data_IF_919656559061
#
_entry.id   IF_919656559061
#
_cell.length_a   1.000
_cell.length_b   1.000
_cell.length_c   1.000
_cell.angle_alpha   90.00
_cell.angle_beta   90.00
_cell.angle_gamma   90.00
#
_symmetry.space_group_name_H-M   'P 1'
#
loop_
_entity.id
_entity.type
_entity.pdbx_description
1 polymer ?
#
# COMPACT_ATOMS: atom_id res chain seq x y z
N UNK A 1 -19.39 17.83 -1.03
CA UNK A 1 -19.47 16.56 -1.47
C UNK A 1 -18.33 15.60 -2.17
N UNK A 2 -17.32 15.87 -2.46
CA UNK A 2 -15.87 15.42 -2.87
C UNK A 2 -15.48 15.21 -0.96
N UNK A 3 -15.11 15.76 -0.05
CA UNK A 3 -14.78 14.80 1.25
C UNK A 3 -15.43 13.49 1.92
N UNK A 4 -16.83 14.33 1.87
CA UNK A 4 -18.07 13.45 2.25
C UNK A 4 -17.67 11.75 1.53
N UNK A 5 -17.41 11.63 0.27
CA UNK A 5 -17.42 10.84 -0.66
C UNK A 5 -16.15 9.84 -0.50
N UNK A 6 -15.04 10.60 -0.12
CA UNK A 6 -13.80 10.35 0.13
C UNK A 6 -13.56 9.26 1.93
N UNK A 7 -14.21 10.10 2.90
CA UNK A 7 -14.20 9.67 4.20
C UNK A 7 -15.48 8.34 4.40
N UNK A 8 -16.20 8.50 3.25
CA UNK A 8 -17.35 7.36 3.35
C UNK A 8 -16.51 5.72 2.63
N UNK A 9 -15.63 5.97 1.51
CA UNK A 9 -15.02 5.43 1.22
C UNK A 9 -13.89 4.76 2.11
N UNK A 10 -13.29 5.57 3.16
CA UNK A 10 -12.15 4.98 4.01
C UNK A 10 -13.04 3.94 4.91
N UNK A 11 -13.96 4.62 5.42
CA UNK A 11 -14.89 3.82 6.65
C UNK A 11 -15.45 2.76 6.17
N UNK A 12 -16.07 2.25 4.41
CA UNK A 12 -16.52 1.07 4.01
C UNK A 12 -15.62 0.33 3.99
N UNK A 13 -14.33 0.24 4.22
CA UNK A 13 -13.35 -0.95 4.61
C UNK A 13 -13.37 -2.10 4.08
N UNK A 14 -14.03 -2.08 2.55
CA UNK A 14 -14.14 -3.66 1.66
C UNK A 14 -13.30 -3.60 0.71
N UNK A 15 -12.69 -4.51 -0.17
CA UNK A 15 -11.92 -4.47 -1.16
C UNK A 15 -12.41 -3.73 -2.10
N UNK A 16 -13.03 -3.80 -2.53
CA UNK A 16 -13.77 -2.86 -3.74
C UNK A 16 -13.54 -1.37 -3.48
N UNK A 17 -13.89 -1.06 -2.09
CA UNK A 17 -13.67 0.69 -1.48
C UNK A 17 -12.16 0.83 -1.93
N UNK A 18 -11.00 -0.47 -1.61
CA UNK A 18 -9.85 -0.07 -2.12
C UNK A 18 -9.28 0.37 -3.42
N UNK A 19 -10.22 -0.40 -4.21
CA UNK A 19 -9.58 -0.98 -5.45
C UNK A 19 -10.32 0.87 -5.97
N UNK A 20 -11.38 1.26 -5.95
CA UNK A 20 -11.93 2.54 -5.97
C UNK A 20 -11.01 3.79 -5.98
N UNK A 21 -10.38 3.13 -4.30
CA UNK A 21 -9.26 4.54 -4.15
C UNK A 21 -7.80 4.46 -4.67
N UNK A 22 -7.45 3.21 -5.30
CA UNK A 22 -6.09 3.09 -6.39
C UNK A 22 -7.19 3.85 -7.56
N UNK A 23 -7.99 3.43 -8.33
CA UNK A 23 -8.39 4.79 -9.51
C UNK A 23 -8.19 5.95 -8.84
N UNK A 24 -8.88 6.34 -8.09
CA UNK A 24 -8.50 7.62 -7.37
C UNK A 24 -7.14 8.67 -7.37
N UNK A 25 -6.43 7.57 -7.20
CA UNK A 25 -5.14 7.97 -6.62
C UNK A 25 -4.30 8.04 -7.87
N UNK A 26 -4.41 7.06 -8.97
CA UNK A 26 -3.84 7.20 -10.10
C UNK A 26 -4.54 8.10 -11.28
N UNK A 27 -5.88 8.68 -11.30
CA UNK A 27 -6.40 9.67 -11.60
C UNK A 27 -5.49 11.27 -11.23
N UNK A 28 -4.75 11.52 -10.30
CA UNK A 28 -4.92 12.71 -9.54
C UNK A 28 -6.02 12.75 -8.43
N UNK A 29 -7.08 12.55 -8.50
CA UNK A 29 -8.14 13.07 -8.15
C UNK A 29 -8.55 12.85 -6.06
N UNK A 30 -7.12 12.49 -6.02
CA UNK A 30 -7.34 12.76 -4.16
C UNK A 30 -5.84 13.37 -4.18
N UNK A 31 -6.45 14.41 -3.20
CA UNK A 31 -5.34 15.72 -3.23
C UNK A 31 -3.92 14.91 -1.81
N UNK A 32 -3.16 15.65 -1.47
CA UNK A 32 -1.56 15.20 -1.64
C UNK A 32 -1.78 15.04 0.45
N UNK A 33 -2.69 15.45 0.71
CA UNK A 33 -2.89 15.49 2.40
C UNK A 33 -3.65 13.78 2.55
N UNK A 34 -4.82 13.89 1.59
CA UNK A 34 -5.68 12.60 1.88
C UNK A 34 -4.97 11.67 1.01
N UNK A 35 -3.91 11.46 0.78
CA UNK A 35 -3.45 10.07 0.21
C UNK A 35 -2.56 9.63 1.44
N UNK A 36 -2.05 10.47 2.54
CA UNK A 36 -1.65 9.62 3.62
C UNK A 36 -2.97 9.35 4.55
N UNK A 37 -3.33 10.03 4.83
CA UNK A 37 -4.92 9.44 5.92
C UNK A 37 -5.08 7.98 4.34
N UNK A 38 -5.75 7.62 3.02
CA UNK A 38 -6.15 6.81 2.38
C UNK A 38 -5.23 5.36 2.71
N UNK A 39 -3.77 5.37 2.68
CA UNK A 39 -2.97 5.01 3.13
C UNK A 39 -3.09 4.37 4.52
N UNK A 40 -3.09 5.02 4.85
CA UNK A 40 -3.33 4.56 7.00
C UNK A 40 -4.29 3.87 6.61
N UNK A 41 -5.61 4.34 5.93
CA UNK A 41 -7.17 3.45 6.28
C UNK A 41 -6.57 2.15 6.04
N UNK A 42 -5.66 1.63 4.91
CA UNK A 42 -5.52 0.14 4.42
C UNK A 42 -5.64 -0.78 5.95
N UNK A 43 -4.87 -0.11 6.93
CA UNK A 43 -4.47 -0.60 8.28
C UNK A 43 -5.83 -1.45 8.64
N UNK A 44 -7.01 -0.67 8.44
CA UNK A 44 -8.55 -0.66 9.16
C UNK A 44 -9.12 -1.78 7.88
N UNK A 45 -8.93 -2.00 6.83
CA UNK A 45 -9.65 -2.81 5.59
C UNK A 45 -10.34 -3.81 6.27
N UNK A 46 -11.46 -4.59 6.47
CA UNK A 46 -12.31 -5.81 7.02
C UNK A 46 -12.29 -6.69 6.49
N UNK A 47 -12.38 -6.98 4.90
CA UNK A 47 -12.99 -7.48 3.69
C UNK A 47 -11.88 -7.23 3.06
N UNK A 48 -10.44 -7.37 2.84
CA UNK A 48 -9.66 -7.13 1.94
C UNK A 48 -9.63 -8.41 0.33
N UNK A 49 -9.83 -8.21 -0.30
CA UNK A 49 -9.65 -9.31 -2.13
C UNK A 49 -8.60 -9.15 -2.24
N UNK A 50 -8.74 -10.41 -3.01
CA UNK A 50 -7.47 -10.89 -4.31
C UNK A 50 -7.21 -9.44 -4.99
N UNK A 51 -8.34 -9.40 -5.48
CA UNK A 51 -8.64 -8.07 -6.29
C UNK A 51 -7.99 -6.80 -6.17
N UNK A 52 -8.01 -6.07 -4.63
CA UNK A 52 -7.59 -5.17 -3.78
C UNK A 52 -6.49 -5.47 -3.32
N UNK A 53 -5.56 -6.36 -3.29
CA UNK A 53 -4.54 -6.82 -3.44
C UNK A 53 -3.58 -6.32 -4.75
N UNK A 54 -3.90 -7.27 -5.88
CA UNK A 54 -3.32 -6.55 -6.82
C UNK A 54 -3.90 -5.38 -7.33
N UNK A 55 -4.42 -4.47 -6.94
CA UNK A 55 -4.73 -2.87 -7.14
C UNK A 55 -3.70 -2.10 -6.63
N UNK A 56 -3.67 -2.30 -5.27
CA UNK A 56 -2.21 -1.62 -4.40
C UNK A 56 -1.04 -2.25 -4.73
N UNK A 57 -0.96 -3.02 -5.49
CA UNK A 57 0.62 -3.82 -5.71
C UNK A 57 1.20 -2.60 -6.63
N UNK A 58 -0.01 -2.21 -7.85
CA UNK A 58 0.01 -1.65 -9.12
C UNK A 58 0.56 -0.25 -8.50
N UNK A 59 0.67 0.28 -7.64
CA UNK A 59 0.32 1.39 -7.11
C UNK A 59 1.96 1.91 -6.95
N UNK A 60 2.92 0.52 -6.32
CA UNK A 60 4.10 0.42 -5.90
C UNK A 60 5.09 0.08 -7.38
N UNK A 61 4.42 0.14 -8.48
CA UNK A 61 5.25 0.05 -9.88
C UNK A 61 5.47 2.13 -10.41
N UNK A 62 4.64 2.43 -9.82
CA UNK A 62 4.77 4.36 -9.94
C UNK A 62 6.46 4.50 -9.78
N UNK A 63 6.44 5.74 -10.55
CA UNK A 63 8.17 6.39 -10.17
C UNK A 63 7.91 7.75 -8.85
N UNK A 64 6.74 7.75 -8.97
CA UNK A 64 6.87 8.99 -7.57
C UNK A 64 5.88 8.15 -6.60
N UNK A 65 5.99 7.14 -6.13
CA UNK A 65 5.25 6.50 -5.04
C UNK A 65 5.82 7.31 -4.22
N UNK A 66 4.81 7.67 -2.95
CA UNK A 66 5.38 7.99 -1.76
C UNK A 66 5.63 7.33 -0.49
N UNK A 67 6.12 7.67 0.57
CA UNK A 67 7.22 6.69 1.30
C UNK A 67 5.91 5.92 2.01
N UNK A 68 5.17 6.70 2.73
CA UNK A 68 4.11 5.90 3.14
C UNK A 68 2.53 5.23 2.67
N UNK A 69 2.98 4.68 1.00
CA UNK A 69 2.17 3.71 0.62
C UNK A 69 2.84 2.69 0.80
N UNK A 70 4.37 2.14 1.07
CA UNK A 70 5.00 1.04 0.64
C UNK A 70 4.12 0.72 2.50
N UNK A 71 4.41 1.34 3.53
CA UNK A 71 3.75 0.78 4.84
C UNK A 71 2.27 0.46 4.67
N UNK A 72 0.88 1.65 3.97
CA UNK A 72 0.07 1.12 3.55
C UNK A 72 -0.31 -0.02 3.30
N UNK A 73 0.48 -0.31 2.01
CA UNK A 73 0.24 -1.74 1.13
C UNK A 73 0.37 -3.01 2.04
N UNK A 74 1.61 -2.46 2.65
CA UNK A 74 2.01 -3.69 3.67
C UNK A 74 0.79 -4.42 4.83
N UNK A 75 0.39 -3.30 5.35
CA UNK A 75 -0.63 -3.37 5.94
C UNK A 75 -1.96 -4.21 5.48
N UNK A 76 -2.31 -3.68 3.98
CA UNK A 76 -3.11 -4.35 3.50
C UNK A 76 -3.28 -5.72 3.23
N UNK A 77 -1.75 -6.04 2.89
CA UNK A 77 -1.20 -7.66 2.75
C UNK A 77 -1.62 -7.99 3.72
N UNK A 78 -0.87 -7.39 4.98
CA UNK A 78 -0.80 -8.02 6.81
C UNK A 78 -2.71 -8.84 6.56
N UNK A 79 -3.45 -7.79 6.66
CA UNK A 79 -5.02 -7.83 7.18
C UNK A 79 -5.67 -9.02 5.75
N UNK A 80 -4.87 -9.17 4.74
CA UNK A 80 -5.55 -10.37 3.38
C UNK A 80 -5.15 -11.81 4.10
N UNK A 81 -4.14 -12.05 4.77
CA UNK A 81 -3.32 -13.21 5.22
C UNK A 81 -3.45 -13.57 6.67
N UNK A 82 -4.75 -12.51 7.23
CA UNK A 82 -5.16 -12.81 8.04
C UNK A 82 -6.87 -13.18 7.90
N UNK A 83 -6.91 -12.91 7.13
CA UNK A 83 -8.41 -13.71 6.54
C UNK A 83 -8.88 -14.46 5.74
N UNK A 84 -7.35 -15.07 4.91
CA UNK A 84 -7.00 -15.87 3.90
C UNK A 84 -6.02 -15.83 3.22
N UNK A 85 -5.54 -17.53 2.99
CA UNK A 85 -4.33 -18.49 2.76
C UNK A 85 -3.35 -17.66 1.80
N UNK A 86 -2.61 -16.72 2.83
CA UNK A 86 -1.24 -16.22 1.47
C UNK A 86 0.05 -17.44 1.08
N UNK A 87 -0.33 -18.45 1.44
CA UNK A 87 0.71 -19.49 0.39
C UNK A 87 -0.12 -20.14 -1.04
N UNK A 88 1.38 -19.94 -1.56
CA UNK A 88 1.09 -20.33 -2.96
C UNK A 88 0.07 -19.17 -3.77
N UNK A 89 0.20 -17.92 -3.01
CA UNK A 89 -0.92 -17.20 -3.77
C UNK A 89 0.02 -16.23 -4.88
N UNK A 90 0.10 -16.33 -5.92
CA UNK A 90 1.05 -15.32 -7.14
C UNK A 90 1.24 -13.95 -6.78
N UNK A 91 0.16 -13.02 -6.19
CA UNK A 91 -0.35 -11.83 -6.29
C UNK A 91 0.30 -11.48 -5.07
N UNK A 92 0.08 -11.90 -3.95
CA UNK A 92 0.79 -11.53 -2.67
C UNK A 92 1.89 -11.79 -3.05
N UNK A 93 2.66 -12.74 -3.30
CA UNK A 93 4.30 -13.29 -3.74
C UNK A 93 4.85 -12.21 -4.64
N UNK A 94 4.33 -11.21 -5.44
CA UNK A 94 4.26 -10.08 -6.41
C UNK A 94 4.52 -8.85 -5.79
N UNK A 95 3.65 -9.05 -4.73
CA UNK A 95 3.80 -7.87 -3.68
C UNK A 95 4.35 -7.75 -2.56
N UNK A 96 5.02 -8.87 -2.05
CA UNK A 96 6.13 -8.90 -1.22
C UNK A 96 7.27 -8.62 -1.91
N UNK A 97 7.69 -8.95 -3.18
CA UNK A 97 8.80 -9.21 -3.71
C UNK A 97 8.86 -7.44 -4.62
N UNK A 98 7.84 -6.85 -4.90
CA UNK A 98 7.94 -5.17 -4.61
C UNK A 98 8.41 -4.82 -3.30
N UNK A 99 7.67 -5.01 -2.66
CA UNK A 99 8.07 -4.53 -0.70
C UNK A 99 9.37 -4.47 -0.94
N UNK A 100 10.07 -5.81 -1.03
CA UNK A 100 11.27 -6.18 -0.20
C UNK A 100 12.23 -5.07 -1.52
N UNK A 101 11.99 -5.45 -2.99
CA UNK A 101 13.00 -4.38 -3.63
C UNK A 101 13.60 -3.55 -2.97
N UNK A 102 12.30 -2.58 -2.03
CA UNK A 102 12.77 -1.22 -2.12
C UNK A 102 13.68 -1.46 -0.85
N UNK A 103 14.02 -2.03 -0.24
CA UNK A 103 14.68 -2.54 1.15
C UNK A 103 16.09 -3.32 0.55
N UNK A 104 16.12 -3.98 -0.51
CA UNK A 104 17.35 -4.55 -0.70
C UNK A 104 18.37 -3.66 -1.70
N UNK A 105 17.96 -2.57 -2.27
CA UNK A 105 18.37 -1.17 -3.12
C UNK A 105 19.29 -0.46 -2.50
N UNK A 106 18.84 -0.66 -0.63
CA UNK A 106 19.29 0.63 0.12
C UNK A 106 20.18 0.17 1.30
N UNK A 107 19.74 -0.86 1.72
CA UNK A 107 20.24 -1.65 3.23
C UNK A 107 21.78 -1.79 3.26
N UNK A 108 22.98 -1.38 2.06
CA UNK A 108 24.28 -2.22 1.81
C UNK A 108 25.43 -1.62 2.37
N UNK A 109 25.49 -1.11 3.85
CA UNK A 109 26.32 -0.61 4.77
C UNK A 109 27.69 -1.11 4.89
N UNK A 110 28.77 -0.19 4.01
CA UNK A 110 29.96 -0.52 4.37
C UNK A 110 30.66 -0.59 5.80
N UNK A 111 29.89 0.34 6.45
CA UNK A 111 30.84 0.76 7.43
C UNK A 111 29.71 0.96 8.66
N UNK A 112 29.91 1.55 9.94
CA UNK A 112 29.12 1.80 11.30
C UNK A 112 28.67 3.05 11.15
N UNK A 113 29.53 4.09 10.32
CA UNK A 113 29.68 5.84 10.08
C UNK A 113 28.34 5.71 9.27
N UNK A 114 28.23 4.59 8.06
CA UNK A 114 27.20 5.01 7.08
C UNK A 114 26.08 4.54 7.28
N UNK A 115 25.51 3.91 8.62
CA UNK A 115 24.76 3.02 9.09
C UNK A 115 23.70 4.28 9.61
N UNK A 116 24.09 5.28 10.18
CA UNK A 116 23.21 6.28 10.57
C UNK A 116 22.93 7.38 8.97
N UNK A 117 23.36 7.13 8.32
CA UNK A 117 23.37 7.74 6.79
C UNK A 117 22.16 6.86 5.74
N UNK A 118 21.84 5.59 6.31
CA UNK A 118 20.70 5.16 5.50
C UNK A 118 19.26 5.67 5.93
N UNK A 119 18.41 6.50 4.62
CA UNK A 119 17.56 6.63 4.91
C UNK A 119 16.12 5.92 4.69
N UNK A 120 15.52 4.87 5.15
CA UNK A 120 14.34 4.07 4.63
C UNK A 120 13.80 5.15 3.95
#
# INVERSE_FOLDING_TARGET
MWKVFQDALLKAGTGDSVEVGVELIKSGEIKADYDKLWFISLSFVKQPTLASLSAVSSLLDQPDIVYHAYLGVGALASRYCRSHSCENNAVFNDLINKLSRKLSSGCRVSSRDQENEVRI
#
